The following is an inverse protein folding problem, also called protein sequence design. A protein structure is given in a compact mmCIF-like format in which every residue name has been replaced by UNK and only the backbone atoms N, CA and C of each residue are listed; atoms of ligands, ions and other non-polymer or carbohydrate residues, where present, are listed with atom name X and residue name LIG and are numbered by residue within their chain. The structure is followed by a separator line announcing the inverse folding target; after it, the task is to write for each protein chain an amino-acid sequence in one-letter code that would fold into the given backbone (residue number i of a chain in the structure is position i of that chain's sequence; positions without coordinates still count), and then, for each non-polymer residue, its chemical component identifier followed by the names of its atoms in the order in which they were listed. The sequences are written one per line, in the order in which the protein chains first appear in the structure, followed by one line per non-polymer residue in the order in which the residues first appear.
data_IF_718933984903
#
_entry.id   IF_718933984903
#
_cell.length_a   1.000
_cell.length_b   1.000
_cell.length_c   1.000
_cell.angle_alpha   90.00
_cell.angle_beta   90.00
_cell.angle_gamma   90.00
#
_symmetry.space_group_name_H-M   'P 1'
#
loop_
_entity.id
_entity.type
_entity.pdbx_description
1 polymer ?
#
# COMPACT_ATOMS: atom_id res chain seq x y z
N UNK A 1 -15.27 16.91 0.43
CA UNK A 1 -13.96 16.27 -0.36
C UNK A 1 -13.54 15.21 0.84
N UNK A 2 -13.36 14.23 0.93
CA UNK A 2 -13.40 13.51 1.81
C UNK A 2 -11.76 13.44 2.19
N UNK A 3 -11.55 13.74 3.60
CA UNK A 3 -10.57 13.38 4.41
C UNK A 3 -10.53 12.41 4.83
N UNK A 4 -11.44 11.00 5.07
CA UNK A 4 -11.56 9.92 5.30
C UNK A 4 -11.07 8.47 3.92
N UNK A 5 -10.22 7.49 4.92
CA UNK A 5 -10.00 6.39 3.86
C UNK A 5 -10.96 6.50 3.02
N UNK A 6 -10.75 5.69 1.80
CA UNK A 6 -11.60 4.93 0.58
C UNK A 6 -12.42 3.83 1.16
N UNK A 7 -12.20 2.99 2.47
CA UNK A 7 -12.87 1.80 2.84
C UNK A 7 -12.60 2.04 4.20
N UNK A 8 -12.76 1.17 5.15
CA UNK A 8 -13.24 1.45 6.49
C UNK A 8 -13.02 0.11 6.84
N UNK A 9 -12.97 -1.24 6.45
CA UNK A 9 -12.74 -2.42 6.58
C UNK A 9 -11.89 -2.94 5.97
N UNK A 10 -10.63 -4.03 6.04
CA UNK A 10 -9.98 -4.97 5.13
C UNK A 10 -10.45 -6.14 5.07
N UNK A 11 -9.99 -6.63 4.40
CA UNK A 11 -10.40 -8.30 4.29
C UNK A 11 -9.24 -8.99 3.89
N UNK A 12 -8.64 -10.13 4.74
CA UNK A 12 -7.05 -10.08 4.34
C UNK A 12 -7.02 -11.62 4.62
N UNK A 13 -6.70 -12.38 3.42
CA UNK A 13 -6.70 -13.87 3.34
C UNK A 13 -5.55 -13.88 3.01
N UNK A 14 -4.50 -15.18 4.11
CA UNK A 14 -3.16 -15.12 4.82
C UNK A 14 -3.12 -17.00 3.56
N UNK A 15 -2.19 -17.20 2.81
CA UNK A 15 -1.88 -17.51 1.62
C UNK A 15 -0.53 -18.43 2.29
N UNK A 16 -0.31 -19.86 2.00
CA UNK A 16 1.06 -20.04 2.64
C UNK A 16 2.10 -20.57 1.23
N UNK A 17 1.97 -19.76 0.54
CA UNK A 17 2.15 -19.77 -1.30
C UNK A 17 1.81 -18.20 -1.59
N UNK A 18 2.88 -17.90 -2.62
CA UNK A 18 2.57 -16.74 -3.53
C UNK A 18 1.80 -16.71 -4.73
N UNK A 19 0.95 -16.72 -4.99
CA UNK A 19 0.43 -16.49 -6.55
C UNK A 19 1.56 -16.17 -7.37
N UNK A 20 1.15 -16.55 -8.73
CA UNK A 20 1.72 -15.53 -9.80
C UNK A 20 1.12 -14.35 -10.00
N UNK A 21 2.01 -13.40 -10.32
CA UNK A 21 1.63 -11.71 -10.41
C UNK A 21 0.67 -11.81 -11.29
N UNK A 22 0.67 -12.55 -12.55
CA UNK A 22 -0.53 -12.52 -13.99
C UNK A 22 -1.88 -12.98 -13.51
N UNK A 23 -2.07 -13.88 -12.25
CA UNK A 23 -2.98 -14.51 -11.48
C UNK A 23 -3.74 -13.57 -10.84
N UNK A 24 -3.11 -13.08 -10.16
CA UNK A 24 -3.57 -11.80 -9.05
C UNK A 24 -5.10 -10.96 -9.37
N UNK A 25 -6.03 -11.24 -8.62
CA UNK A 25 -7.18 -10.51 -8.67
C UNK A 25 -7.27 -8.95 -9.34
N UNK A 26 -7.63 -8.71 -10.65
CA UNK A 26 -7.67 -6.99 -10.61
C UNK A 26 -9.07 -6.87 -10.86
N UNK A 27 -9.37 -6.62 -9.67
CA UNK A 27 -10.96 -5.73 -9.65
C UNK A 27 -10.69 -5.05 -8.71
N UNK A 28 -11.58 -3.94 -8.73
CA UNK A 28 -11.50 -2.81 -7.83
C UNK A 28 -11.52 -2.77 -6.33
N UNK A 29 -11.90 -3.85 -5.82
CA UNK A 29 -11.55 -4.20 -5.11
C UNK A 29 -10.21 -4.67 -4.18
N UNK A 30 -9.58 -5.38 -5.19
CA UNK A 30 -8.29 -5.86 -4.94
C UNK A 30 -7.50 -4.54 -4.73
N UNK A 31 -6.74 -4.66 -3.47
CA UNK A 31 -6.20 -3.26 -2.97
C UNK A 31 -4.32 -3.64 -3.24
N UNK A 32 -4.14 -4.88 -2.23
CA UNK A 32 -2.78 -5.15 -2.62
C UNK A 32 -2.28 -6.53 -2.13
N UNK A 33 -1.45 -7.10 -2.74
CA UNK A 33 -0.56 -8.63 -2.62
C UNK A 33 0.89 -8.29 -1.82
N UNK A 34 0.99 -8.30 -0.24
CA UNK A 34 2.46 -8.16 0.25
C UNK A 34 2.51 -9.74 -0.09
N UNK A 35 3.89 -9.85 -0.02
CA UNK A 35 4.48 -11.15 0.11
C UNK A 35 5.76 -11.31 0.97
N UNK A 36 5.54 -12.10 1.90
CA UNK A 36 6.08 -12.13 3.02
C UNK A 36 7.02 -13.48 2.92
N UNK A 37 8.60 -13.90 2.88
CA UNK A 37 9.18 -14.60 2.36
C UNK A 37 8.50 -16.07 1.38
N UNK A 38 8.26 -16.59 2.13
CA UNK A 38 6.87 -17.79 0.83
C UNK A 38 5.83 -17.52 1.32
N UNK A 39 4.83 -16.62 2.20
CA UNK A 39 3.59 -16.55 2.18
C UNK A 39 3.22 -15.06 1.70
N UNK A 40 1.95 -14.94 1.51
CA UNK A 40 1.45 -14.23 1.07
C UNK A 40 0.50 -13.46 1.81
N UNK A 41 -0.07 -12.03 1.73
CA UNK A 41 -1.58 -11.61 2.33
C UNK A 41 -2.19 -10.77 1.18
N UNK A 42 -3.23 -11.24 0.68
CA UNK A 42 -4.20 -10.94 -0.15
C UNK A 42 -5.50 -9.72 0.05
N UNK A 43 -4.75 -7.90 0.14
CA UNK A 43 -6.01 -7.13 1.02
C UNK A 43 -7.11 -6.88 0.09
N UNK A 44 -8.32 -7.07 0.45
CA UNK A 44 -9.49 -6.38 -0.47
C UNK A 44 -10.11 -5.29 1.01
N UNK A 45 -11.22 -4.40 0.10
CA UNK A 45 -12.21 -3.73 0.36
C UNK A 45 -13.74 -4.10 0.96
N UNK A 46 -13.44 -5.47 0.34
CA UNK A 46 -15.05 -6.18 0.66
C UNK A 46 -14.83 -7.70 0.84
N UNK A 47 -15.35 -8.08 1.50
CA UNK A 47 -15.61 -9.91 1.36
C UNK A 47 -15.32 -9.86 -0.05
N UNK A 48 -14.43 -11.03 -0.44
CA UNK A 48 -13.25 -11.64 -1.09
C UNK A 48 -13.59 -13.14 -1.61
N UNK A 49 -14.13 -13.99 -0.94
CA UNK A 49 -13.71 -15.54 -0.28
C UNK A 49 -13.67 -16.38 -2.31
N UNK A 50 -14.92 -16.24 -2.71
CA UNK A 50 -15.16 -16.68 -4.27
C UNK A 50 -14.20 -16.08 -4.84
N UNK A 51 -13.15 -14.77 -4.74
CA UNK A 51 -12.29 -14.22 -5.86
C UNK A 51 -11.26 -14.76 -5.21
N UNK A 52 -10.82 -15.52 -4.08
CA UNK A 52 -9.83 -16.01 -3.39
C UNK A 52 -9.52 -17.41 -4.29
N UNK A 53 -10.75 -17.81 -3.69
CA UNK A 53 -11.41 -19.56 -4.45
C UNK A 53 -10.75 -19.53 -5.84
N UNK A 54 -11.30 -18.29 -6.95
CA UNK A 54 -11.11 -18.89 -7.98
C UNK A 54 -9.36 -18.74 -8.20
N UNK A 55 -8.92 -17.76 -7.78
CA UNK A 55 -7.22 -17.24 -7.82
C UNK A 55 -6.62 -18.60 -7.44
N UNK A 56 -6.83 -19.71 -6.24
CA UNK A 56 -6.46 -20.46 -6.06
C UNK A 56 -6.67 -21.91 -6.64
N UNK A 57 -7.71 -22.08 -7.38
CA UNK A 57 -8.08 -23.19 -8.24
C UNK A 57 -6.97 -23.03 -9.46
N UNK A 58 -6.25 -24.79 -8.95
CA UNK A 58 -5.53 -24.94 -10.17
C UNK A 58 -3.88 -24.49 -10.05
N UNK A 59 -3.85 -23.86 -8.73
CA UNK A 59 -2.48 -23.17 -8.06
C UNK A 59 -1.94 -24.85 -7.18
N UNK A 60 -0.64 -25.57 -7.31
CA UNK A 60 0.12 -26.54 -6.52
C UNK A 60 0.91 -25.32 -5.81
N UNK A 61 0.56 -25.57 -4.71
CA UNK A 61 1.61 -25.27 -3.53
C UNK A 61 0.95 -23.80 -2.67
N UNK A 62 -0.11 -23.17 -3.22
CA UNK A 62 -0.72 -21.85 -2.93
C UNK A 62 -1.76 -22.45 -2.13
N UNK A 63 -2.17 -22.15 -0.85
CA UNK A 63 -3.57 -22.66 -0.47
C UNK A 63 -3.90 -21.20 0.65
N UNK A 64 -5.20 -21.06 0.94
CA UNK A 64 -5.33 -19.91 2.28
C UNK A 64 -4.99 -21.24 3.59
N UNK A 65 -4.69 -20.55 4.36
CA UNK A 65 -4.44 -20.43 5.59
C UNK A 65 -5.54 -20.37 6.42
N UNK A 66 -5.51 -18.27 6.36
CA UNK A 66 -6.56 -18.24 7.38
C UNK A 66 -6.87 -16.68 6.58
N UNK A 67 -8.01 -16.80 7.09
CA UNK A 67 -8.84 -15.05 6.71
C UNK A 67 -8.82 -14.09 8.26
N UNK A 68 -8.81 -12.99 8.14
CA UNK A 68 -9.19 -11.74 8.88
C UNK A 68 -9.63 -10.48 8.51
N UNK A 69 -10.74 -10.10 9.43
CA UNK A 69 -11.59 -9.21 9.01
C UNK A 69 -10.79 -7.87 9.88
N UNK A 70 -10.49 -6.98 9.95
CA UNK A 70 -10.25 -5.95 11.15
C UNK A 70 -10.76 -3.98 10.15
N UNK A 71 -10.90 -3.26 10.94
CA UNK A 71 -11.19 -2.10 10.33
C UNK A 71 -9.59 -1.71 9.69
N UNK A 72 -9.32 -0.15 9.17
CA UNK A 72 -8.34 -0.02 8.09
C UNK A 72 -7.70 0.90 9.83
N UNK A 73 -8.75 1.40 10.76
CA UNK A 73 -8.01 2.09 11.88
C UNK A 73 -7.44 1.18 12.58
N UNK A 74 -8.00 -0.20 12.72
CA UNK A 74 -7.21 -1.12 13.80
C UNK A 74 -5.89 -1.81 12.88
N UNK A 75 -5.96 -1.77 12.01
CA UNK A 75 -4.88 -2.31 10.74
C UNK A 75 -3.52 -1.17 10.65
N UNK A 76 -4.14 -0.17 10.83
CA UNK A 76 -2.86 1.32 11.16
C UNK A 76 -2.43 1.36 12.51
N UNK A 77 -3.13 0.76 13.85
CA UNK A 77 -2.80 0.47 14.98
C UNK A 77 -3.37 1.93 16.02
N UNK A 78 -3.86 2.85 15.08
CA UNK A 78 -4.68 4.28 15.82
C UNK A 78 -4.00 5.26 14.91
N UNK A 79 -2.84 5.37 14.03
CA UNK A 79 -1.86 6.11 13.87
C UNK A 79 -2.72 7.25 13.06
N UNK A 80 -2.60 8.67 13.26
CA UNK A 80 -3.45 9.46 12.29
C UNK A 80 -2.54 9.39 10.72
N UNK A 81 -2.94 9.32 9.59
CA UNK A 81 -2.79 9.99 8.33
C UNK A 81 -2.39 11.05 8.14
N UNK A 82 -1.58 12.13 8.17
CA UNK A 82 -1.37 13.02 8.22
C UNK A 82 0.08 13.17 6.59
N UNK A 83 -0.39 14.04 6.08
CA UNK A 83 0.82 14.51 5.29
C UNK A 83 2.45 14.26 5.48
N UNK A 84 3.49 13.88 4.56
CA UNK A 84 4.18 13.63 4.85
C UNK A 84 5.53 14.50 4.05
N UNK A 85 6.21 15.78 4.70
CA UNK A 85 7.37 16.27 3.96
C UNK A 85 8.39 15.34 3.92
N UNK A 86 9.19 15.49 3.03
CA UNK A 86 10.87 15.02 2.95
C UNK A 86 11.67 15.54 1.76
N UNK A 87 12.18 16.52 2.43
CA UNK A 87 13.04 17.38 0.46
C UNK A 87 11.54 18.31 -0.36
N UNK A 88 11.50 18.15 -1.17
CA UNK A 88 10.72 18.36 -2.22
C UNK A 88 9.47 17.54 -2.45
N UNK A 89 9.49 16.05 -1.71
CA UNK A 89 8.66 15.02 -2.09
C UNK A 89 7.47 15.77 -0.73
N UNK A 90 6.34 15.57 -1.23
CA UNK A 90 5.32 15.16 -0.64
C UNK A 90 4.46 13.51 -0.50
N UNK A 91 4.66 12.92 0.41
CA UNK A 91 3.73 11.99 1.01
C UNK A 91 2.45 12.15 1.22
N UNK A 92 1.35 11.76 0.45
CA UNK A 92 0.21 11.97 1.56
C UNK A 92 -0.58 10.71 1.00
N UNK A 93 -1.80 10.23 1.90
CA UNK A 93 -2.63 9.37 1.74
C UNK A 93 -3.49 9.68 0.26
N UNK A 94 -3.62 9.20 -1.04
CA UNK A 94 -4.19 9.53 -2.24
C UNK A 94 -5.93 9.99 -2.19
N UNK A 95 -5.98 9.64 -1.18
CA UNK A 95 -7.36 10.32 -0.90
C UNK A 95 -7.83 11.77 -0.60
N UNK A 96 -6.54 12.15 0.23
CA UNK A 96 -6.06 13.63 0.55
C UNK A 96 -6.12 14.95 -0.71
N UNK A 97 -6.64 15.89 -0.97
CA UNK A 97 -6.45 16.62 -1.74
C UNK A 97 -5.07 17.24 -0.89
N UNK A 98 -4.53 17.87 -1.77
CA UNK A 98 -2.97 18.34 -1.34
C UNK A 98 -2.77 19.41 -2.34
N UNK A 99 -2.68 20.99 -2.03
CA UNK A 99 -2.64 21.91 -2.83
C UNK A 99 -1.07 21.42 -3.14
N UNK A 100 -0.97 21.56 -5.13
CA UNK A 100 0.44 21.92 -5.55
C UNK A 100 1.13 23.13 -5.82
N UNK A 101 2.01 22.89 -4.10
CA UNK A 101 2.70 24.04 -4.84
C UNK A 101 3.97 24.02 -5.19
N UNK A 102 4.19 24.86 -6.04
CA UNK A 102 5.74 24.85 -7.36
C UNK A 102 6.41 24.74 -6.46
N UNK A 103 7.80 23.38 -7.13
CA UNK A 103 9.02 22.52 -6.82
C UNK A 103 8.41 21.41 -5.85
N UNK A 104 6.93 21.09 -5.36
CA UNK A 104 6.71 20.14 -4.31
C UNK A 104 6.77 18.96 -5.56
N UNK A 105 7.17 17.93 -5.31
CA UNK A 105 7.31 16.73 -5.83
C UNK A 105 5.51 15.51 -4.74
N UNK A 106 4.41 15.93 -5.61
CA UNK A 106 3.58 14.95 -4.75
C UNK A 106 3.51 13.15 -5.49
N UNK A 107 3.52 12.62 -3.87
CA UNK A 107 3.58 11.40 -4.07
C UNK A 107 1.97 10.37 -3.19
N UNK A 108 0.83 10.38 -3.70
CA UNK A 108 0.01 10.03 -3.55
C UNK A 108 0.16 8.25 -3.36
N UNK A 109 -0.11 8.02 -2.14
CA UNK A 109 -0.14 6.40 -1.91
C UNK A 109 -1.02 5.78 -0.78
N UNK A 110 -1.28 4.81 -0.50
CA UNK A 110 -2.39 4.23 0.53
C UNK A 110 -1.37 4.12 1.99
N UNK A 111 -0.80 4.85 2.87
CA UNK A 111 0.02 5.07 4.13
C UNK A 111 -0.17 3.52 4.79
N UNK A 112 -1.76 3.24 4.98
CA UNK A 112 -1.61 1.67 5.46
C UNK A 112 -1.19 0.32 4.63
N UNK A 113 -1.36 0.46 3.13
CA UNK A 113 -1.27 -0.71 2.69
C UNK A 113 0.21 -1.00 1.81
N UNK A 114 0.81 0.25 1.65
CA UNK A 114 1.96 0.23 1.12
C UNK A 114 3.45 0.26 2.39
N UNK A 115 4.62 -0.44 1.77
CA UNK A 115 5.64 0.00 2.89
C UNK A 115 6.22 1.39 2.37
N UNK A 116 6.94 2.14 2.84
CA UNK A 116 7.19 3.26 2.33
C UNK A 116 6.44 4.89 2.65
N UNK A 117 5.08 4.97 3.24
CA UNK A 117 4.66 5.45 3.74
C UNK A 117 5.10 7.05 4.34
N UNK A 118 6.42 6.92 5.36
CA UNK A 118 7.25 8.02 5.92
C UNK A 118 7.25 8.05 7.29
N UNK A 119 6.55 7.26 7.68
CA UNK A 119 6.41 6.68 9.27
C UNK A 119 7.80 5.98 9.41
N UNK A 120 8.65 5.64 8.73
CA UNK A 120 10.09 5.04 9.50
C UNK A 120 10.86 6.05 9.07
N UNK A 121 12.27 6.25 10.04
CA UNK A 121 12.95 7.39 9.57
C UNK A 121 13.88 6.91 7.81
N UNK A 122 14.46 5.52 7.64
CA UNK A 122 14.76 5.71 6.52
C UNK A 122 13.80 6.04 5.52
N UNK A 123 12.86 6.36 4.99
CA UNK A 123 12.01 6.41 4.03
C UNK A 123 12.47 7.95 3.75
N UNK A 124 12.49 8.53 4.67
CA UNK A 124 12.83 10.16 5.27
C UNK A 124 14.39 10.11 4.50
N UNK A 125 14.96 9.83 5.29
CA UNK A 125 16.21 10.06 4.84
C UNK A 125 16.77 9.39 3.13
N UNK A 126 15.87 7.98 3.21
CA UNK A 126 16.11 8.08 1.04
C UNK A 126 16.01 9.01 0.76
N UNK A 127 14.30 9.63 0.77
CA UNK A 127 13.84 10.51 0.14
C UNK A 127 14.74 12.19 -0.13
N UNK A 128 15.25 12.54 0.84
CA UNK A 128 16.20 13.76 1.12
C UNK A 128 17.09 13.53 0.67
N UNK A 129 18.52 12.12 0.77
CA UNK A 129 19.02 11.94 -0.31
C UNK A 129 18.93 11.70 -1.68
N UNK A 130 18.07 11.40 -2.24
CA UNK A 130 17.32 11.15 -3.31
C UNK A 130 17.19 12.67 -4.14
N UNK A 131 17.22 13.69 -3.17
CA UNK A 131 16.82 15.40 -4.10
C UNK A 131 18.59 15.42 -3.71
N UNK A 132 19.04 15.56 -2.88
CA UNK A 132 20.54 15.99 -2.95
C UNK A 132 21.00 15.39 -4.39
N UNK A 133 21.41 14.16 -4.87
CA UNK A 133 21.64 13.29 -5.29
C UNK A 133 20.62 14.45 -6.69
N UNK A 134 19.69 14.62 -7.20
CA UNK A 134 19.16 15.46 -7.98
C UNK A 134 19.55 16.60 -8.33
N UNK A 135 19.89 17.35 -7.55
CA UNK A 135 20.37 18.69 -7.73
C UNK A 135 22.08 18.51 -7.58
N UNK A 136 22.32 18.32 -7.39
CA UNK A 136 23.80 17.69 -7.94
C UNK A 136 24.14 17.32 -9.62
N UNK A 137 23.06 17.12 -9.84
CA UNK A 137 22.99 16.56 -11.92
C UNK A 137 23.77 17.68 -12.21
N UNK A 138 24.09 17.47 -13.20
CA UNK A 138 24.56 18.77 -14.23
C UNK A 138 23.20 18.97 -15.34
N UNK A 139 22.58 20.09 -15.56
CA UNK A 139 21.91 20.14 -16.58
C UNK A 139 21.94 19.60 -17.63
N UNK A 140 21.12 18.82 -18.04
CA UNK A 140 21.49 18.20 -19.38
C UNK A 140 20.76 18.49 -20.28
#
# INVERSE_FOLDING_TARGET
MTSEPPYKDLYIYHLNGVPPKDRLPKTPFSLVCWKEDDCSFLFFSNPSEGTVDRLLTGLEGVNLVESYRMSYEEWQGGQALAPLEAGPFLLHPYWIDVEAKPGVIRVPLDPGLVFGAGFHPTTRESLEALSVLWNLAPSV
#
